data_IF_921273777453
#
_entry.id   IF_921273777453
#
_cell.length_a   1.000
_cell.length_b   1.000
_cell.length_c   1.000
_cell.angle_alpha   90.00
_cell.angle_beta   90.00
_cell.angle_gamma   90.00
#
_symmetry.space_group_name_H-M   'P 1'
#
loop_
_entity.id
_entity.type
_entity.pdbx_description
1 polymer ?
#
# COMPACT_ATOMS: atom_id res chain seq x y z
N UNK A 1 31.28 3.00 9.83
CA UNK A 1 31.01 4.00 8.51
C UNK A 1 31.83 5.00 8.77
N UNK A 2 32.64 5.32 7.79
CA UNK A 2 33.26 6.50 7.86
C UNK A 2 32.22 7.75 7.39
N UNK A 3 32.87 9.01 7.28
CA UNK A 3 32.75 9.93 7.47
C UNK A 3 32.33 10.37 5.26
N UNK A 4 33.11 10.06 4.76
CA UNK A 4 33.59 9.59 3.50
C UNK A 4 31.74 8.85 2.54
N UNK A 5 32.05 7.73 3.37
CA UNK A 5 30.53 6.83 3.38
C UNK A 5 29.52 7.30 2.89
N UNK A 6 29.07 8.37 4.34
CA UNK A 6 27.83 9.19 4.53
C UNK A 6 27.50 10.12 3.35
N UNK A 7 28.89 10.98 2.91
CA UNK A 7 28.78 12.04 1.81
C UNK A 7 28.69 10.98 0.41
N UNK A 8 29.04 10.04 0.15
CA UNK A 8 29.16 9.84 -0.94
C UNK A 8 27.45 9.02 -0.94
N UNK A 9 26.90 8.63 -0.50
CA UNK A 9 25.39 8.10 -0.40
C UNK A 9 24.43 9.59 -0.21
N UNK A 10 25.30 10.63 0.02
CA UNK A 10 24.43 11.66 0.47
C UNK A 10 24.14 12.41 -1.40
N UNK A 11 25.39 12.25 -1.85
CA UNK A 11 25.57 12.91 -3.46
C UNK A 11 25.11 12.06 -4.47
N UNK A 12 24.54 10.66 -4.25
CA UNK A 12 24.12 9.47 -5.27
C UNK A 12 22.51 9.29 -5.32
N UNK A 13 21.80 9.57 -3.80
CA UNK A 13 20.66 10.18 -3.56
C UNK A 13 19.61 10.80 -4.47
N UNK A 14 18.67 10.57 -4.93
CA UNK A 14 17.80 11.53 -5.94
C UNK A 14 17.37 12.58 -4.38
N UNK A 15 16.69 13.48 -4.32
CA UNK A 15 16.10 14.26 -3.71
C UNK A 15 15.69 13.80 -2.79
N UNK A 16 16.00 13.95 -1.16
CA UNK A 16 15.06 13.23 -0.41
C UNK A 16 14.13 13.47 -0.10
N UNK A 17 13.32 14.74 -0.39
CA UNK A 17 12.32 15.33 -0.47
C UNK A 17 11.16 14.60 -1.34
N UNK A 18 11.67 14.31 -2.57
CA UNK A 18 11.24 13.48 -3.74
C UNK A 18 11.08 12.28 -3.49
N UNK A 19 11.76 11.66 -3.19
CA UNK A 19 11.72 10.12 -2.18
C UNK A 19 10.43 10.04 -1.32
N UNK A 20 10.65 10.73 -0.47
CA UNK A 20 9.65 11.42 0.67
C UNK A 20 8.15 11.24 0.13
N UNK A 21 7.90 12.22 -1.04
CA UNK A 21 6.81 12.59 -1.90
C UNK A 21 6.57 11.09 -1.97
N UNK A 22 7.03 10.38 -2.68
CA UNK A 22 6.55 9.32 -3.29
C UNK A 22 6.19 7.97 -2.37
N UNK A 23 7.09 7.99 -1.51
CA UNK A 23 6.91 6.70 -0.43
C UNK A 23 5.36 7.39 0.23
N UNK A 24 5.21 8.95 0.65
CA UNK A 24 3.76 9.08 1.41
C UNK A 24 2.83 8.93 0.15
N UNK A 25 3.33 9.43 -1.05
CA UNK A 25 1.64 9.18 -2.11
C UNK A 25 1.16 7.13 -2.20
N UNK A 26 2.82 6.87 -2.11
CA UNK A 26 2.43 4.99 -1.88
C UNK A 26 1.79 4.60 -1.04
N UNK A 27 1.90 5.18 0.26
CA UNK A 27 1.45 4.90 1.95
C UNK A 27 -0.14 5.31 1.80
N UNK A 28 -0.40 6.50 1.17
CA UNK A 28 -1.92 6.69 1.22
C UNK A 28 -2.45 6.10 -0.11
N UNK A 29 -2.16 5.38 -0.62
CA UNK A 29 -2.98 4.16 -1.96
C UNK A 29 -2.86 3.14 -1.31
N UNK A 30 -1.77 2.38 -0.53
CA UNK A 30 -1.44 1.22 -0.41
C UNK A 30 -2.75 0.36 -0.10
N UNK A 31 -3.16 0.93 1.21
CA UNK A 31 -4.30 0.18 2.02
C UNK A 31 -6.19 0.64 1.16
N UNK A 32 -6.09 1.33 -0.30
CA UNK A 32 -7.46 1.58 -0.92
C UNK A 32 -8.54 0.19 -1.08
N UNK A 33 -7.53 -0.82 -1.12
CA UNK A 33 -8.09 -1.98 -1.80
C UNK A 33 -8.39 -2.90 -0.72
N UNK A 34 -8.16 -2.90 0.44
CA UNK A 34 -8.82 -3.27 1.86
C UNK A 34 -9.63 -2.51 2.31
N UNK A 35 -9.73 -1.01 2.37
CA UNK A 35 -10.24 0.00 2.78
C UNK A 35 -11.93 -0.13 1.84
N UNK A 36 -11.73 -0.90 0.36
CA UNK A 36 -12.89 -0.17 -0.67
C UNK A 36 -14.20 -0.59 0.58
N UNK A 37 -14.67 -1.24 1.00
CA UNK A 37 -15.60 -0.99 1.98
C UNK A 37 -16.29 0.18 2.25
N UNK A 38 -15.11 1.06 2.57
CA UNK A 38 -15.68 2.53 2.74
C UNK A 38 -16.28 3.33 2.09
N UNK A 39 -15.94 3.26 0.88
CA UNK A 39 -16.46 3.48 -0.55
C UNK A 39 -17.55 2.67 -1.34
N UNK A 40 -17.85 1.59 -1.19
CA UNK A 40 -18.38 0.85 -2.25
C UNK A 40 -19.27 -0.63 -1.15
N UNK A 41 -19.46 -0.21 0.10
CA UNK A 41 -20.13 -1.19 1.00
C UNK A 41 -21.32 -1.60 0.33
N UNK A 42 -22.37 -1.03 -0.28
CA UNK A 42 -23.70 -1.21 -0.62
C UNK A 42 -24.03 -1.71 -2.03
N UNK A 43 -22.41 -1.17 -2.98
CA UNK A 43 -22.56 -1.53 -4.64
C UNK A 43 -22.00 -2.83 -4.23
N UNK A 44 -20.87 -3.12 -3.30
CA UNK A 44 -20.53 -4.64 -2.85
C UNK A 44 -21.52 -5.67 -2.58
N UNK A 45 -22.24 -5.09 -1.45
CA UNK A 45 -23.50 -6.27 -1.83
C UNK A 45 -24.57 -6.76 -2.84
N UNK A 46 -24.97 -5.70 -3.75
CA UNK A 46 -25.54 -5.06 -4.52
C UNK A 46 -25.03 -6.64 -6.09
N UNK A 47 -23.88 -5.85 -6.12
CA UNK A 47 -23.21 -6.31 -7.35
C UNK A 47 -22.73 -7.94 -7.08
N UNK A 48 -22.05 -8.09 -5.98
CA UNK A 48 -20.70 -8.99 -5.76
C UNK A 48 -21.62 -9.84 -4.96
N UNK A 49 -22.61 -9.88 -4.77
CA UNK A 49 -24.20 -10.83 -3.85
C UNK A 49 -23.47 -11.00 -2.27
N UNK A 50 -22.33 -10.35 -1.72
CA UNK A 50 -21.75 -10.45 -0.55
C UNK A 50 -22.75 -10.14 0.66
N UNK A 51 -23.01 -10.73 1.24
CA UNK A 51 -23.78 -10.37 3.08
C UNK A 51 -22.59 -9.95 3.51
N UNK A 52 -23.18 -8.80 4.53
CA UNK A 52 -22.71 -8.27 5.50
C UNK A 52 -21.66 -9.05 6.37
N UNK A 53 -22.19 -10.42 6.70
CA UNK A 53 -21.38 -11.23 7.76
C UNK A 53 -20.41 -12.09 6.41
N UNK A 54 -20.42 -12.17 5.47
CA UNK A 54 -19.47 -12.82 4.23
C UNK A 54 -18.11 -11.02 4.39
N UNK A 55 -18.86 -10.29 4.30
CA UNK A 55 -18.01 -9.19 4.10
C UNK A 55 -17.26 -8.45 5.64
N UNK A 56 -17.66 -8.57 6.74
CA UNK A 56 -17.17 -8.75 8.03
C UNK A 56 -16.28 -9.67 8.07
N UNK A 57 -16.57 -11.39 7.69
CA UNK A 57 -15.28 -12.59 7.86
C UNK A 57 -14.25 -12.23 7.16
N UNK A 58 -14.18 -11.44 5.72
CA UNK A 58 -13.08 -11.29 5.03
C UNK A 58 -12.03 -10.12 5.65
N UNK A 59 -12.89 -9.18 6.54
CA UNK A 59 -11.67 -8.17 6.87
C UNK A 59 -11.33 -8.61 8.72
N UNK A 60 -12.33 -10.02 9.08
CA UNK A 60 -11.71 -10.66 10.13
C UNK A 60 -10.91 -11.59 9.57
N UNK A 61 -11.02 -12.29 8.98
CA UNK A 61 -9.46 -12.68 7.82
C UNK A 61 -8.30 -11.57 8.06
N UNK A 62 -8.38 -10.62 6.96
CA UNK A 62 -7.18 -9.40 7.20
C UNK A 62 -6.50 -9.18 8.31
N UNK A 63 -7.68 -8.92 9.64
CA UNK A 63 -7.17 -8.38 10.99
C UNK A 63 -6.29 -9.39 11.34
N UNK A 64 -6.71 -10.84 11.25
CA UNK A 64 -5.84 -11.76 11.94
C UNK A 64 -5.06 -11.80 11.33
N UNK A 65 -4.58 -12.04 10.34
CA UNK A 65 -3.23 -11.93 9.34
C UNK A 65 -2.42 -10.62 9.46
N UNK A 66 -2.82 -9.58 9.67
CA UNK A 66 -2.31 -8.21 9.76
C UNK A 66 -1.52 -8.28 11.26
N UNK A 67 -2.56 -9.12 12.44
CA UNK A 67 -1.94 -8.71 13.78
C UNK A 67 -1.01 -10.05 13.89
N UNK A 68 -0.72 -11.20 12.94
CA UNK A 68 -0.03 -12.12 13.53
C UNK A 68 1.13 -11.56 12.91
N UNK A 69 1.09 -11.51 11.46
CA UNK A 69 1.74 -10.50 10.40
C UNK A 69 3.15 -9.40 10.74
N UNK A 70 2.34 -8.57 11.95
CA UNK A 70 3.50 -7.46 12.31
C UNK A 70 4.05 -8.11 12.80
N UNK A 71 4.56 -9.13 13.85
CA UNK A 71 5.51 -9.97 15.05
C UNK A 71 6.27 -9.92 13.50
N UNK A 72 6.16 -10.79 12.68
CA UNK A 72 6.66 -11.45 11.84
C UNK A 72 7.44 -10.50 10.30
N UNK A 73 6.43 -9.56 10.15
CA UNK A 73 6.81 -8.26 9.52
C UNK A 73 8.21 -7.67 10.26
N UNK A 74 8.35 -7.37 11.14
CA UNK A 74 9.83 -6.72 11.72
C UNK A 74 10.92 -7.48 11.52
N UNK A 75 10.65 -8.97 11.32
CA UNK A 75 12.09 -9.96 10.57
C UNK A 75 12.31 -9.89 9.54
N UNK A 76 11.39 -9.50 8.39
CA UNK A 76 11.59 -9.79 7.16
C UNK A 76 11.96 -8.14 6.56
N UNK A 77 11.57 -7.05 7.15
CA UNK A 77 11.99 -5.97 7.04
C UNK A 77 13.41 -5.85 6.65
N UNK A 78 14.39 -6.98 7.15
CA UNK A 78 15.98 -7.10 7.16
C UNK A 78 16.42 -7.52 6.17
N UNK A 79 15.61 -8.47 5.41
CA UNK A 79 16.30 -9.55 4.97
C UNK A 79 16.61 -8.96 3.46
N UNK A 80 15.38 -8.35 2.99
CA UNK A 80 15.41 -8.20 1.20
C UNK A 80 15.11 -6.17 1.55
N UNK A 81 15.86 -5.67 0.22
CA UNK A 81 16.28 -4.22 0.05
C UNK A 81 14.09 -3.73 0.07
N UNK A 82 14.04 -2.36 0.74
CA UNK A 82 13.47 -1.91 0.70
C UNK A 82 12.78 -1.65 -0.29
N UNK A 83 13.46 -1.02 -1.26
CA UNK A 83 13.38 -1.01 -2.75
C UNK A 83 12.11 -1.94 -3.58
N UNK A 84 12.78 -3.36 -3.34
CA UNK A 84 11.56 -3.87 -3.98
C UNK A 84 10.77 -4.65 -2.88
N UNK A 85 10.85 -4.77 -2.03
CA UNK A 85 9.50 -5.25 -0.92
C UNK A 85 8.22 -4.16 -0.81
N UNK A 86 8.82 -2.46 -0.93
CA UNK A 86 7.98 -1.50 -1.45
C UNK A 86 6.86 -2.03 -2.82
N UNK A 87 8.19 -1.69 -3.47
CA UNK A 87 7.64 -1.98 -5.25
C UNK A 87 7.03 -2.93 -5.45
N UNK A 88 7.27 -3.98 -5.07
CA UNK A 88 6.92 -5.59 -4.99
C UNK A 88 5.28 -5.53 -4.48
N UNK A 89 5.73 -5.36 -3.66
CA UNK A 89 4.43 -5.41 -2.41
C UNK A 89 2.97 -4.54 -2.99
N UNK A 90 2.99 -3.55 -3.82
CA UNK A 90 2.28 -2.54 -4.42
C UNK A 90 1.69 -2.95 -5.50
N UNK A 91 2.62 -3.65 -6.36
CA UNK A 91 2.43 -4.16 -7.58
C UNK A 91 1.52 -5.61 -7.06
N UNK A 92 2.00 -5.95 -6.27
CA UNK A 92 1.18 -7.36 -5.60
C UNK A 92 -0.63 -7.41 -5.40
N UNK A 93 -0.73 -5.93 -5.02
CA UNK A 93 -1.71 -5.07 -4.15
C UNK A 93 -2.74 -4.88 -5.40
N UNK A 94 -2.16 -4.06 -6.39
CA UNK A 94 -2.55 -4.22 -7.64
C UNK A 94 -3.32 -5.57 -8.22
N UNK A 95 -2.25 -6.30 -8.41
CA UNK A 95 -2.62 -7.49 -9.42
C UNK A 95 -3.84 -8.17 -8.44
N UNK A 96 -3.99 -8.22 -7.13
CA UNK A 96 -4.73 -8.85 -5.87
C UNK A 96 -6.16 -7.69 -6.38
N UNK A 97 -6.51 -6.33 -6.82
CA UNK A 97 -7.39 -5.85 -6.62
C UNK A 97 -7.26 -5.94 -8.67
N UNK A 98 -6.88 -6.53 -9.45
CA UNK A 98 -7.41 -6.72 -10.85
C UNK A 98 -8.39 -8.41 -10.48
N UNK A 99 -7.59 -8.95 -9.90
CA UNK A 99 -8.67 -10.04 -9.59
C UNK A 99 -9.68 -10.28 -8.82
N UNK A 100 -9.78 -9.03 -7.73
CA UNK A 100 -11.15 -8.49 -6.89
C UNK A 100 -12.02 -7.89 -8.29
N UNK A 101 -11.46 -7.60 -9.01
CA UNK A 101 -12.51 -6.80 -9.83
C UNK A 101 -13.48 -7.83 -11.00
N UNK A 102 -12.75 -8.92 -10.83
CA UNK A 102 -13.29 -9.86 -11.82
C UNK A 102 -14.85 -10.63 -10.59
N UNK A 103 -15.03 -10.15 -9.55
CA UNK A 103 -16.16 -10.64 -8.84
C UNK A 103 -16.47 -12.11 -8.22
N UNK A 104 -15.08 -12.39 -7.66
CA UNK A 104 -14.73 -13.22 -7.16
C UNK A 104 -15.74 -14.13 -6.20
N UNK A 105 -16.12 -15.50 -6.08
CA UNK A 105 -17.11 -15.51 -4.85
C UNK A 105 -16.56 -15.33 -3.87
N UNK A 106 -17.60 -15.71 -2.42
CA UNK A 106 -16.81 -15.32 -1.30
C UNK A 106 -15.36 -15.75 -0.63
N UNK A 107 -15.24 -17.05 -0.82
CA UNK A 107 -14.06 -17.41 -0.66
C UNK A 107 -12.73 -17.15 -1.56
N UNK A 108 -13.19 -16.78 -2.63
CA UNK A 108 -12.34 -15.86 -3.47
C UNK A 108 -11.79 -14.61 -3.08
N UNK A 109 -12.79 -13.76 -2.39
CA UNK A 109 -12.94 -12.77 -1.75
C UNK A 109 -12.10 -12.61 -0.51
N UNK A 110 -12.37 -13.81 0.61
CA UNK A 110 -12.08 -13.79 1.64
C UNK A 110 -10.29 -14.21 1.58
N UNK A 111 -9.87 -14.54 0.44
CA UNK A 111 -8.69 -15.48 0.34
C UNK A 111 -7.67 -13.75 -0.30
N UNK A 112 -8.66 -13.05 -1.10
CA UNK A 112 -7.82 -11.71 -1.69
C UNK A 112 -7.35 -10.67 -0.01
N UNK A 113 -8.48 -10.69 0.46
CA UNK A 113 -8.33 -10.13 1.73
C UNK A 113 -6.98 -10.63 2.57
N UNK A 114 -6.99 -11.98 2.80
CA UNK A 114 -5.74 -12.26 3.36
C UNK A 114 -4.50 -12.16 2.53
N UNK A 115 -4.69 -12.23 1.57
CA UNK A 115 -2.91 -11.60 0.39
C UNK A 115 -2.96 -10.31 0.89
N UNK A 116 -3.83 -9.82 0.56
CA UNK A 116 -3.61 -8.16 0.98
C UNK A 116 -3.32 -7.71 2.67
N UNK A 117 -3.55 -8.61 2.80
CA UNK A 117 -3.07 -8.28 4.85
C UNK A 117 -1.31 -8.81 4.27
N UNK A 118 -0.75 -9.66 4.18
CA UNK A 118 0.00 -9.80 3.96
C UNK A 118 1.16 -9.10 3.20
N UNK A 119 0.61 -8.49 1.59
CA UNK A 119 1.19 -7.69 1.33
C UNK A 119 1.12 -5.99 1.60
N UNK A 120 0.57 -5.44 2.20
CA UNK A 120 -0.04 -4.32 2.68
C UNK A 120 0.65 -4.51 4.25
N UNK A 121 0.18 -5.25 5.27
CA UNK A 121 0.65 -4.59 6.72
C UNK A 121 1.92 -5.72 7.09
N UNK A 122 1.74 -7.01 6.56
CA UNK A 122 3.46 -7.49 7.14
C UNK A 122 4.23 -7.47 6.22
N UNK A 123 4.63 -6.86 4.61
CA UNK A 123 5.69 -6.74 4.04
C UNK A 123 6.22 -5.14 3.99
N UNK A 124 4.74 -4.39 3.06
CA UNK A 124 4.97 -3.00 3.24
C UNK A 124 5.00 -1.87 4.15
N UNK A 125 4.18 -2.09 5.01
CA UNK A 125 4.32 -1.29 6.15
C UNK A 125 5.36 -1.01 6.93
N UNK A 126 5.98 -1.73 7.59
CA UNK A 126 6.83 -2.35 7.96
C UNK A 126 7.91 -1.52 7.48
N UNK A 127 8.12 -2.17 6.55
CA UNK A 127 9.29 -1.39 5.25
C UNK A 127 9.40 0.31 4.90
N UNK A 128 8.02 0.60 4.84
CA UNK A 128 7.94 2.17 4.59
C UNK A 128 8.18 2.99 5.91
N UNK A 129 7.85 2.72 6.93
CA UNK A 129 8.15 3.16 8.04
C UNK A 129 10.02 2.70 8.42
N UNK A 130 10.61 1.95 7.80
CA UNK A 130 12.20 2.03 7.96
C UNK A 130 12.53 3.17 6.83
N UNK A 131 12.12 2.84 5.86
CA UNK A 131 12.38 3.88 4.46
C UNK A 131 12.15 5.02 5.27
N UNK A 132 11.29 5.93 5.55
CA UNK A 132 10.91 7.35 6.49
C UNK A 132 11.91 7.39 7.31
N UNK A 133 11.78 6.55 8.17
CA UNK A 133 13.17 6.36 9.08
C UNK A 133 14.80 7.24 8.74
N UNK A 134 14.73 6.65 8.08
CA UNK A 134 16.11 6.20 7.33
C UNK A 134 16.70 7.91 6.68
N UNK A 135 15.19 8.47 6.24
CA UNK A 135 14.89 9.89 5.48
C UNK A 135 15.26 10.66 6.17
N UNK A 136 15.06 11.16 7.83
CA UNK A 136 15.37 11.90 8.74
C UNK A 136 16.08 11.55 9.28
N UNK A 137 16.62 12.88 10.40
CA UNK A 137 17.80 12.76 11.08
C UNK A 137 16.86 12.45 12.80
N UNK A 138 17.25 12.29 13.62
CA UNK A 138 16.66 11.76 15.55
C UNK A 138 16.32 13.16 15.75
N UNK A 139 16.63 14.54 15.44
CA UNK A 139 16.16 15.54 15.39
C UNK A 139 14.32 15.90 14.88
N UNK A 140 14.20 15.51 13.70
CA UNK A 140 13.89 15.58 12.65
C UNK A 140 12.19 14.90 12.52
N UNK A 141 12.63 12.89 12.72
CA UNK A 141 11.72 12.10 12.71
C UNK A 141 10.34 12.54 13.20
N UNK A 142 10.19 12.60 14.05
CA UNK A 142 8.75 13.43 14.63
C UNK A 142 8.14 14.28 13.41
N UNK A 143 8.30 15.11 12.57
CA UNK A 143 8.19 15.82 11.56
C UNK A 143 8.11 15.28 11.06
N UNK A 144 9.06 14.17 10.19
CA UNK A 144 8.82 13.21 9.15
C UNK A 144 7.28 12.31 9.00
N UNK A 145 7.20 11.74 10.09
CA UNK A 145 6.58 11.17 10.41
C UNK A 145 4.80 11.77 10.39
N UNK A 146 4.85 12.85 10.82
CA UNK A 146 3.66 13.92 10.93
C UNK A 146 3.53 14.07 9.81
N UNK A 147 4.73 14.71 8.85
CA UNK A 147 3.98 15.09 7.36
C UNK A 147 3.98 13.55 6.76
N UNK A 148 4.42 12.45 6.84
CA UNK A 148 3.76 11.24 5.69
C UNK A 148 2.54 11.07 5.93
N UNK A 149 1.67 11.16 7.77
CA UNK A 149 0.56 10.75 8.23
C UNK A 149 -0.15 11.76 7.31
N UNK A 150 -0.06 13.05 7.54
CA UNK A 150 -0.98 14.14 7.24
C UNK A 150 -1.05 13.85 5.18
N UNK A 151 0.19 13.50 4.78
CA UNK A 151 0.32 13.71 3.49
C UNK A 151 -0.58 12.70 2.53
N UNK A 152 -0.30 10.70 3.57
CA UNK A 152 -0.86 9.92 3.20
C UNK A 152 -2.44 10.30 3.14
N UNK A 153 -3.11 11.14 4.17
CA UNK A 153 -4.57 11.37 4.55
C UNK A 153 -5.32 12.00 3.32
N UNK A 154 -4.63 13.04 2.96
CA UNK A 154 -4.33 13.83 1.66
C UNK A 154 -4.52 13.07 0.26
N UNK A 155 -3.62 12.29 0.13
CA UNK A 155 -3.44 11.12 -0.86
C UNK A 155 -5.13 10.16 -0.93
N UNK A 156 -5.24 9.78 0.42
CA UNK A 156 -6.54 8.83 0.65
C UNK A 156 -8.02 9.53 0.34
N UNK A 157 -7.99 10.44 0.61
CA UNK A 157 -9.07 11.63 0.05
C UNK A 157 -9.21 11.80 -1.75
N UNK A 158 -7.80 11.95 -2.06
CA UNK A 158 -8.19 12.16 -3.46
C UNK A 158 -8.10 11.00 -4.13
N UNK A 159 -7.67 10.03 -3.79
CA UNK A 159 -7.77 9.21 -4.31
C UNK A 159 -9.24 7.78 -4.17
N UNK A 160 -9.65 7.96 -3.40
CA UNK A 160 -11.11 7.73 -2.47
C UNK A 160 -12.01 8.44 -3.62
N UNK A 161 -11.75 9.99 -4.04
CA UNK A 161 -12.96 10.74 -3.84
C UNK A 161 -12.76 10.53 -6.10
N UNK A 162 -11.82 9.95 -6.38
CA UNK A 162 -11.18 10.03 -7.88
C UNK A 162 -12.50 8.84 -8.10
N UNK A 163 -11.64 7.53 -7.17
CA UNK A 163 -12.50 6.54 -7.69
C UNK A 163 -14.01 5.74 -7.69
N UNK A 164 -14.46 6.94 -6.48
CA UNK A 164 -16.30 7.17 -6.57
C UNK A 164 -16.53 8.18 -7.60
N UNK A 165 -15.95 9.07 -8.07
CA UNK A 165 -16.43 9.64 -9.42
C UNK A 165 -15.77 8.66 -10.81
N UNK A 166 -14.97 8.11 -10.75
CA UNK A 166 -14.92 7.05 -11.76
C UNK A 166 -16.34 5.78 -11.70
N UNK A 167 -16.58 5.75 -10.65
CA UNK A 167 -17.89 4.62 -10.08
C UNK A 167 -19.33 5.30 -10.82
N UNK A 168 -18.93 6.72 -10.63
CA UNK A 168 -20.48 7.53 -10.98
C UNK A 168 -20.57 7.84 -12.28
N UNK A 169 -19.39 8.26 -12.90
CA UNK A 169 -19.16 8.78 -14.03
C UNK A 169 -19.49 7.05 -15.36
N UNK A 170 -19.41 6.35 -14.66
CA UNK A 170 -19.57 4.78 -15.82
C UNK A 170 -21.16 4.51 -15.18
N UNK A 171 -22.01 4.94 -14.73
CA UNK A 171 -23.43 4.88 -14.39
C UNK A 171 -23.70 3.72 -12.87
N UNK A 172 -23.02 4.00 -12.02
CA UNK A 172 -23.42 3.30 -10.68
C UNK A 172 -23.49 1.75 -10.93
N UNK A 173 -23.27 0.77 -12.19
CA UNK A 173 -23.82 -0.18 -12.06
C UNK A 173 -22.72 -1.06 -11.71
N UNK A 174 -22.25 -2.97 -12.00
CA UNK A 174 -21.84 -3.55 -12.02
C UNK A 174 -20.38 -3.11 -12.49
N UNK A 175 -20.52 -2.55 -13.50
CA UNK A 175 -19.45 -2.82 -14.41
C UNK A 175 -18.76 -1.38 -14.15
N UNK A 176 -19.52 -0.17 -13.32
CA UNK A 176 -19.14 0.57 -12.77
C UNK A 176 -18.00 0.64 -11.54
N UNK A 177 -18.88 -0.21 -10.67
CA UNK A 177 -17.87 -0.52 -9.54
C UNK A 177 -16.27 -1.97 -10.24
N UNK A 178 -16.41 -2.47 -10.87
CA UNK A 178 -15.18 -3.20 -11.46
C UNK A 178 -14.21 -2.35 -12.42
N UNK A 179 -15.13 -1.13 -12.93
CA UNK A 179 -14.26 0.77 -13.03
C UNK A 179 -13.33 0.53 -12.06
N UNK A 180 -14.09 1.32 -10.72
CA UNK A 180 -13.41 1.67 -9.58
C UNK A 180 -12.30 0.70 -9.12
N UNK A 181 -12.86 -0.40 -9.28
CA UNK A 181 -11.32 -1.68 -8.69
C UNK A 181 -10.21 -1.89 -9.59
N UNK A 182 -10.56 -1.20 -10.98
CA UNK A 182 -9.35 -1.59 -11.80
C UNK A 182 -8.32 -0.03 -11.81
N UNK A 183 -9.21 1.14 -11.71
CA UNK A 183 -8.67 2.58 -11.23
C UNK A 183 -7.52 2.17 -9.72
N UNK A 184 -8.27 1.96 -8.83
CA UNK A 184 -7.21 1.50 -7.38
C UNK A 184 -6.40 0.43 -8.07
N UNK A 185 -6.53 -0.19 -8.46
CA UNK A 185 -5.52 -1.63 -9.21
C UNK A 185 -3.80 -0.60 -9.61
N UNK A 186 -4.34 0.13 -11.12
CA UNK A 186 -3.88 0.83 -11.71
C UNK A 186 -2.91 2.11 -11.09
N UNK A 187 -3.28 2.08 -10.22
CA UNK A 187 -3.04 3.85 -9.38
C UNK A 187 -1.88 3.05 -8.39
N UNK A 188 -2.38 1.82 -7.99
CA UNK A 188 -1.25 1.09 -6.90
C UNK A 188 -0.30 0.66 -7.21
N UNK A 189 -0.54 -0.02 -8.72
CA UNK A 189 0.55 -0.53 -9.05
C UNK A 189 1.36 0.49 -9.96
N UNK A 190 1.41 2.15 -10.86
CA UNK A 190 1.79 2.71 -10.63
C UNK A 190 2.50 3.47 -9.51
N UNK A 191 2.11 3.43 -8.69
CA UNK A 191 2.73 4.11 -7.22
C UNK A 191 3.71 3.27 -6.94
N UNK A 192 3.71 1.73 -7.45
CA UNK A 192 4.89 0.40 -7.12
C UNK A 192 5.89 0.73 -8.18
N UNK A 193 5.69 0.92 -9.03
CA UNK A 193 6.39 1.50 -10.55
C UNK A 193 7.70 2.46 -10.24
N UNK A 194 6.58 3.57 -9.60
CA UNK A 194 7.49 4.83 -9.11
C UNK A 194 8.41 4.69 -7.73
N UNK A 195 8.06 3.56 -7.00
CA UNK A 195 9.18 3.37 -5.79
C UNK A 195 10.05 2.29 -6.19
N UNK A 196 10.09 1.67 -7.49
CA UNK A 196 11.07 0.52 -8.22
C UNK A 196 11.89 1.48 -8.91
N UNK A 197 11.64 2.78 -9.33
CA UNK A 197 12.46 3.61 -10.15
C UNK A 197 13.00 4.48 -9.23
N UNK A 198 12.86 5.15 -8.18
CA UNK A 198 12.84 6.49 -6.97
C UNK A 198 13.34 6.29 -5.79
N UNK A 199 13.11 4.96 -5.37
CA UNK A 199 13.52 4.78 -4.10
C UNK A 199 14.56 3.77 -4.44
N UNK A 200 15.87 4.57 -3.46
CA UNK A 200 17.26 4.19 -3.69
C UNK A 200 17.90 2.43 -3.24
N UNK A 201 18.27 1.87 -3.70
CA UNK A 201 18.90 0.19 -3.40
C UNK A 201 19.33 0.61 -1.79
N UNK A 202 18.76 0.22 -1.32
CA UNK A 202 19.58 -0.19 0.24
C UNK A 202 21.10 -1.18 -0.35
N UNK A 203 22.19 -1.24 -0.19
CA UNK A 203 23.16 -2.28 -0.48
C UNK A 203 22.93 -3.24 0.68
N UNK A 204 22.52 -4.29 1.29
CA UNK A 204 22.45 -5.48 1.89
C UNK A 204 23.28 -5.30 3.71
N UNK A 205 22.57 -4.41 4.03
CA UNK A 205 23.35 -4.97 5.72
C UNK A 205 23.12 -6.58 6.54
N UNK A 206 23.45 -6.93 5.54
CA UNK A 206 24.10 -8.31 6.22
C UNK A 206 25.37 -8.36 6.86
N UNK A 207 24.34 -8.36 8.31
CA UNK A 207 25.22 -8.61 9.63
C UNK A 207 26.05 -7.82 9.76
N UNK A 208 25.98 -7.01 10.88
CA UNK A 208 26.83 -6.97 12.58
C UNK A 208 25.74 -6.77 13.30
#
# INVERSE_FOLDING_TARGET
>A
MSNETKKQIAKAAPNRWLVFCILTFSGGIAFKLSSMKDMFYVPMQEFMGLSNTQIGAALSVYGIVQTIGLIAGIYICDIISKKYMIGGSLIGIGVVGFYIATFPGYYGFMLAFGVLAILGEVTYWPVLLKAIRLLGDEKTQGRMFGFLEMGRGVVDVIVASSALAVFRAMGEGAAALRGGFIFLSVVTMVAGVLCLIFVPHDEKCVGE
#
